data_IF_163113881793
#
_entry.id   IF_163113881793
#
_cell.length_a   1.000
_cell.length_b   1.000
_cell.length_c   1.000
_cell.angle_alpha   90.00
_cell.angle_beta   90.00
_cell.angle_gamma   90.00
#
_symmetry.space_group_name_H-M   'P 1'
#
loop_
_entity.id
_entity.type
_entity.pdbx_description
1 polymer ?
#
# COMPACT_ATOMS: atom_id res chain seq x y z
N UNK A 1 13.76 20.60 14.93
CA UNK A 1 13.96 19.90 14.20
C UNK A 1 12.88 19.70 13.17
N UNK A 2 12.79 19.69 12.18
CA UNK A 2 11.77 19.21 11.01
C UNK A 2 11.86 17.68 11.08
N UNK A 3 10.40 16.95 11.94
CA UNK A 3 10.30 15.66 11.83
C UNK A 3 10.10 15.06 10.51
N UNK A 4 11.24 14.24 10.60
CA UNK A 4 11.46 13.57 9.45
C UNK A 4 9.78 12.70 9.20
N UNK A 5 9.32 13.05 7.31
CA UNK A 5 8.19 12.58 6.90
C UNK A 5 8.47 10.86 6.41
N UNK A 6 9.43 10.55 5.97
CA UNK A 6 9.86 9.09 5.85
C UNK A 6 10.14 8.12 6.89
N UNK A 7 9.43 6.82 6.93
CA UNK A 7 10.03 6.02 7.89
C UNK A 7 10.45 5.33 7.29
N UNK A 8 12.13 4.97 7.62
CA UNK A 8 13.17 4.26 6.80
C UNK A 8 13.33 2.94 7.61
N UNK A 9 12.94 2.26 6.63
CA UNK A 9 13.37 0.46 7.37
C UNK A 9 12.81 0.32 8.71
N UNK A 10 12.24 0.99 9.10
CA UNK A 10 11.45 0.98 10.64
C UNK A 10 9.95 0.25 10.85
N UNK A 11 9.72 -0.08 9.85
CA UNK A 11 8.80 -1.06 9.31
C UNK A 11 8.72 -2.62 9.29
N UNK A 12 9.01 -3.45 10.10
CA UNK A 12 9.22 -4.89 9.99
C UNK A 12 8.98 -5.79 8.58
N UNK A 13 8.19 -5.15 7.85
CA UNK A 13 7.93 -5.83 6.62
C UNK A 13 8.66 -5.09 5.60
N UNK A 14 8.99 -3.44 5.92
CA UNK A 14 10.05 -2.65 4.86
C UNK A 14 10.92 -3.14 5.22
N UNK A 15 12.17 -3.39 6.30
CA UNK A 15 12.65 -4.08 6.23
C UNK A 15 13.11 -5.74 5.77
N UNK A 16 12.23 -6.64 5.74
CA UNK A 16 12.50 -7.77 5.28
C UNK A 16 12.90 -7.39 3.57
N UNK A 17 12.44 -6.24 2.96
CA UNK A 17 13.36 -5.83 1.42
C UNK A 17 14.67 -5.99 1.87
N UNK A 18 15.43 -5.63 2.85
CA UNK A 18 16.90 -5.53 3.13
C UNK A 18 17.72 -6.70 2.28
N UNK A 19 17.07 -7.22 2.63
CA UNK A 19 17.57 -9.01 2.01
C UNK A 19 17.34 -9.13 0.94
N UNK A 20 16.59 -8.16 -0.31
CA UNK A 20 16.67 -8.42 -1.64
C UNK A 20 17.29 -7.12 -1.90
N UNK A 21 18.29 -6.91 -1.45
CA UNK A 21 18.98 -5.15 -1.88
C UNK A 21 18.43 -3.85 -2.02
N UNK A 22 17.33 -4.03 -0.83
CA UNK A 22 16.65 -2.84 -0.85
C UNK A 22 16.21 -1.86 -0.12
N UNK A 23 16.13 -0.43 -0.23
CA UNK A 23 16.21 0.71 1.35
C UNK A 23 14.84 0.96 1.09
N UNK A 24 13.51 0.74 1.77
CA UNK A 24 12.41 0.79 2.13
C UNK A 24 11.82 2.69 2.29
N UNK A 25 11.77 3.55 2.08
CA UNK A 25 10.97 4.79 2.74
C UNK A 25 9.82 4.98 2.42
N UNK A 26 9.10 5.13 3.65
CA UNK A 26 7.11 4.72 3.74
C UNK A 26 7.19 6.07 4.19
N UNK A 27 5.91 6.39 3.49
CA UNK A 27 5.14 7.37 4.31
C UNK A 27 4.02 6.99 5.08
N UNK A 28 3.81 7.42 6.15
CA UNK A 28 2.28 7.34 6.71
C UNK A 28 1.10 8.48 7.03
N UNK A 29 0.83 8.89 6.60
CA UNK A 29 -0.67 9.46 6.91
C UNK A 29 -1.95 8.81 7.29
N UNK A 30 -1.96 9.79 8.26
CA UNK A 30 -3.60 9.18 8.72
C UNK A 30 -4.51 8.91 7.59
N UNK A 31 -5.42 8.12 8.17
CA UNK A 31 -6.08 7.22 7.03
C UNK A 31 -7.45 7.88 6.97
N UNK A 32 -7.97 7.90 5.73
CA UNK A 32 -9.57 8.12 5.50
C UNK A 32 -9.99 9.45 6.11
N UNK A 33 -10.76 9.60 6.72
CA UNK A 33 -11.28 11.20 7.66
C UNK A 33 -10.27 11.29 9.24
N UNK A 34 -9.82 10.85 9.45
CA UNK A 34 -8.85 10.89 11.01
C UNK A 34 -8.58 12.26 11.47
N UNK A 35 -7.72 12.84 10.05
CA UNK A 35 -6.95 13.78 10.40
C UNK A 35 -8.03 15.45 10.14
N UNK A 36 -9.03 15.01 9.67
CA UNK A 36 -10.41 15.82 9.25
C UNK A 36 -10.36 16.36 7.48
N UNK A 37 -8.83 15.50 7.43
CA UNK A 37 -8.99 15.46 5.65
C UNK A 37 -9.26 13.76 4.79
N UNK A 38 -9.69 13.90 3.46
CA UNK A 38 -10.12 12.75 3.31
C UNK A 38 -8.24 11.85 2.57
N UNK A 39 -8.09 11.07 2.98
CA UNK A 39 -6.94 10.70 2.15
C UNK A 39 -7.02 9.07 1.97
N UNK A 40 -7.95 8.64 1.74
CA UNK A 40 -8.88 7.53 1.31
C UNK A 40 -9.89 7.38 0.71
N UNK A 41 -10.20 8.58 -0.28
CA UNK A 41 -11.48 8.78 -1.04
C UNK A 41 -12.32 7.39 -2.37
N UNK A 42 -11.48 6.46 -1.67
CA UNK A 42 -12.15 5.26 -2.79
C UNK A 42 -12.23 3.77 -1.55
N UNK A 43 -12.23 4.09 -0.26
CA UNK A 43 -12.22 3.10 0.87
C UNK A 43 -13.74 3.19 0.95
N UNK A 44 -13.89 1.79 1.30
CA UNK A 44 -15.22 1.19 1.41
C UNK A 44 -15.14 1.51 3.19
N UNK A 45 -16.57 1.11 3.30
CA UNK A 45 -16.67 0.59 4.42
C UNK A 45 -16.07 -0.47 5.45
N UNK A 46 -15.83 -2.03 4.44
CA UNK A 46 -14.87 -2.72 5.58
C UNK A 46 -13.64 -2.52 5.55
N UNK A 47 -12.85 -1.69 4.26
CA UNK A 47 -11.76 -1.06 4.45
C UNK A 47 -11.21 -0.14 5.69
N UNK A 48 -11.85 0.73 5.65
CA UNK A 48 -12.34 1.58 6.77
C UNK A 48 -12.18 1.09 8.28
N UNK A 49 -12.91 -0.10 8.27
CA UNK A 49 -13.10 -0.40 9.44
C UNK A 49 -11.91 -1.74 9.75
N UNK A 50 -10.98 -2.17 8.78
CA UNK A 50 -10.36 -3.09 9.03
C UNK A 50 -8.70 -2.41 8.72
N UNK A 51 -9.00 -1.36 8.48
CA UNK A 51 -7.68 -0.72 8.49
C UNK A 51 -6.68 -0.74 9.38
N UNK A 52 -5.24 -1.00 8.46
CA UNK A 52 -4.23 -1.00 9.24
C UNK A 52 -3.32 0.00 10.48
N UNK A 53 -4.02 1.29 9.78
CA UNK A 53 -4.05 2.46 10.52
C UNK A 53 -4.34 2.17 12.20
N UNK A 54 -5.20 1.28 12.54
CA UNK A 54 -6.30 1.25 13.46
C UNK A 54 -5.40 -0.49 14.21
N UNK A 55 -4.13 -0.98 13.52
CA UNK A 55 -3.34 -2.33 14.03
C UNK A 55 -1.75 -1.94 14.60
N UNK A 56 -0.99 -2.74 14.80
CA UNK A 56 0.29 -2.89 16.03
C UNK A 56 0.57 -1.61 15.93
N UNK A 57 1.61 -1.07 16.09
CA UNK A 57 1.94 0.27 17.00
C UNK A 57 0.98 0.91 17.15
N UNK A 58 0.13 1.28 16.30
CA UNK A 58 -1.00 2.68 16.14
C UNK A 58 -1.68 1.91 17.17
N UNK A 59 -1.87 1.16 17.42
CA UNK A 59 -2.78 0.82 18.70
C UNK A 59 -2.59 1.06 19.84
N UNK A 60 -1.14 0.80 19.90
CA UNK A 60 -0.28 0.92 21.63
C UNK A 60 0.29 1.95 21.17
N UNK A 61 0.46 2.65 20.89
CA UNK A 61 1.11 3.83 20.82
C UNK A 61 -0.09 5.01 20.59
N UNK A 62 0.09 6.37 21.32
CA UNK A 62 -1.00 7.18 20.75
C UNK A 62 -0.22 8.25 19.99
N UNK A 63 1.02 8.23 20.01
CA UNK A 63 2.08 9.31 19.18
C UNK A 63 2.42 9.10 18.17
N UNK A 64 2.16 7.70 18.01
CA UNK A 64 2.11 7.41 16.47
C UNK A 64 1.08 8.01 15.29
N UNK A 65 -0.30 7.44 16.14
CA UNK A 65 -1.54 8.09 15.02
C UNK A 65 -1.45 10.40 15.82
N UNK A 66 -0.72 10.55 16.35
CA UNK A 66 -0.91 12.12 16.50
C UNK A 66 0.39 12.56 15.31
N UNK A 67 1.39 11.87 15.17
CA UNK A 67 2.28 12.26 14.32
C UNK A 67 1.76 12.02 12.68
N UNK A 68 1.11 10.86 12.50
CA UNK A 68 0.49 10.71 11.12
C UNK A 68 -0.54 12.03 11.29
N UNK A 69 -1.47 12.34 12.28
CA UNK A 69 -2.46 13.29 11.80
C UNK A 69 -1.48 14.95 11.62
N UNK A 70 -0.58 15.05 12.04
CA UNK A 70 0.44 16.27 12.21
C UNK A 70 1.05 16.37 10.43
N UNK A 71 1.52 14.65 10.31
CA UNK A 71 2.01 14.94 8.74
C UNK A 71 0.54 15.42 7.51
N UNK A 72 -0.35 14.47 8.14
CA UNK A 72 -1.33 15.15 6.93
C UNK A 72 -2.07 16.56 7.21
N UNK A 73 -1.90 17.05 8.27
CA UNK A 73 -2.29 18.44 7.99
C UNK A 73 -1.15 19.69 7.82
N UNK A 74 0.10 19.16 7.53
CA UNK A 74 1.40 19.34 6.75
C UNK A 74 0.97 19.65 5.84
N UNK A 75 0.47 18.17 4.82
CA UNK A 75 0.55 18.47 3.94
C UNK A 75 -0.96 18.87 3.42
N UNK A 76 -1.76 19.29 3.72
CA UNK A 76 -3.04 19.96 3.26
C UNK A 76 -2.92 21.23 3.51
N UNK A 77 -1.90 21.91 4.57
CA UNK A 77 -2.26 23.16 4.83
C UNK A 77 -0.90 24.22 4.68
N UNK A 78 0.07 23.37 4.43
CA UNK A 78 1.51 23.38 4.52
C UNK A 78 1.99 22.93 3.28
N UNK A 79 1.32 22.83 2.35
CA UNK A 79 1.86 21.92 0.88
C UNK A 79 3.51 21.80 0.77
N UNK A 80 4.06 23.18 0.43
CA UNK A 80 5.19 23.48 -0.10
C UNK A 80 6.22 23.01 1.17
N UNK A 81 5.92 23.62 2.18
CA UNK A 81 6.93 22.82 3.34
C UNK A 81 6.88 21.18 3.56
N UNK A 82 5.43 20.65 3.36
CA UNK A 82 5.80 19.29 3.00
C UNK A 82 6.40 18.54 2.02
N UNK A 83 6.61 19.09 1.04
CA UNK A 83 7.10 19.03 -0.40
C UNK A 83 8.51 18.58 -0.27
N UNK A 84 8.89 19.92 0.57
CA UNK A 84 10.49 20.22 0.53
C UNK A 84 11.22 19.36 1.58
N UNK A 85 10.33 18.89 2.91
CA UNK A 85 10.81 18.13 3.55
C UNK A 85 10.95 16.44 3.13
N UNK A 86 9.59 16.08 2.51
CA UNK A 86 9.54 14.70 1.37
C UNK A 86 10.75 14.60 1.09
N UNK A 87 11.16 15.88 0.06
CA UNK A 87 12.27 15.98 -0.83
C UNK A 87 13.88 15.40 -0.08
N UNK A 88 13.74 16.43 0.55
CA UNK A 88 15.22 16.27 2.01
C UNK A 88 15.17 14.85 2.16
N UNK A 89 14.23 13.86 2.67
CA UNK A 89 14.02 12.82 3.38
C UNK A 89 14.12 11.78 2.24
N UNK A 90 14.17 11.91 1.29
CA UNK A 90 14.30 11.02 0.23
C UNK A 90 15.70 11.14 -0.77
N UNK A 91 16.15 12.58 -0.81
CA UNK A 91 17.76 12.56 -0.59
C UNK A 91 18.49 11.66 0.17
N UNK A 92 17.75 12.15 1.50
CA UNK A 92 18.35 11.05 2.70
C UNK A 92 18.59 9.88 2.53
N UNK A 93 17.40 9.32 2.00
CA UNK A 93 17.36 7.88 1.87
C UNK A 93 18.50 7.44 1.21
N UNK A 94 18.82 8.35 0.31
CA UNK A 94 19.38 7.75 -1.17
C UNK A 94 20.48 7.30 -0.77
N UNK A 95 20.82 8.68 0.01
CA UNK A 95 22.22 8.68 -0.07
C UNK A 95 22.70 7.51 1.49
N UNK A 96 22.11 7.00 1.92
CA UNK A 96 22.04 6.25 2.84
C UNK A 96 21.87 4.68 2.42
N UNK A 97 20.96 4.22 1.67
CA UNK A 97 21.29 3.43 0.92
C UNK A 97 21.96 3.09 -0.25
N UNK A 98 22.82 3.84 -0.82
CA UNK A 98 23.90 4.13 -1.46
C UNK A 98 25.15 3.79 -0.39
N UNK A 99 25.53 4.09 0.96
CA UNK A 99 26.60 3.66 2.15
C UNK A 99 26.44 2.52 2.33
N UNK A 100 25.16 1.42 2.03
CA UNK A 100 24.55 0.66 2.56
C UNK A 100 24.70 -0.71 1.51
N UNK A 101 25.20 0.26 0.14
CA UNK A 101 25.29 -0.40 -0.72
C UNK A 101 23.46 -1.87 -1.44
N UNK A 102 22.94 -0.56 -1.56
CA UNK A 102 21.52 -0.76 -1.85
C UNK A 102 20.51 0.15 -2.41
N UNK A 103 19.90 -0.73 -3.03
CA UNK A 103 18.64 0.82 -4.03
C UNK A 103 17.54 1.15 -2.83
N UNK A 104 17.57 2.18 -3.12
CA UNK A 104 16.60 3.02 -2.18
C UNK A 104 15.29 2.99 -2.92
N UNK A 105 14.26 2.96 -2.41
CA UNK A 105 12.54 2.82 -2.78
C UNK A 105 11.81 3.38 -1.89
N UNK A 106 10.21 3.96 -3.08
CA UNK A 106 9.50 5.19 -1.70
C UNK A 106 8.29 3.94 -2.45
N UNK A 107 7.54 4.21 -0.62
CA UNK A 107 6.59 4.02 -1.17
C UNK A 107 5.43 5.53 -0.59
N UNK A 108 4.78 5.81 -0.72
CA UNK A 108 4.28 7.41 -0.67
C UNK A 108 2.64 7.00 0.08
N UNK A 109 1.65 6.44 -0.03
CA UNK A 109 0.89 5.66 0.68
C UNK A 109 0.31 4.62 1.27
N UNK A 110 1.36 4.49 2.32
CA UNK A 110 1.71 3.29 3.39
C UNK A 110 0.48 3.31 4.19
N UNK A 111 -0.70 4.48 4.21
CA UNK A 111 -1.65 3.95 5.10
C UNK A 111 -3.02 5.36 4.22
N UNK A 112 -2.69 5.71 3.15
CA UNK A 112 -3.43 6.46 2.28
C UNK A 112 -3.31 6.12 1.21
N UNK A 113 -4.24 6.33 0.14
CA UNK A 113 -4.61 6.51 -1.27
C UNK A 113 -4.63 7.86 -1.99
N UNK A 114 -4.04 8.64 -1.83
CA UNK A 114 -3.59 10.23 -2.28
C UNK A 114 -2.97 9.59 -3.69
N UNK A 115 -2.98 10.83 -5.11
CA UNK A 115 -2.99 10.91 -6.16
C UNK A 115 -1.37 11.26 -6.13
N UNK A 116 -0.46 10.69 -5.62
CA UNK A 116 1.26 11.22 -5.50
C UNK A 116 1.80 10.80 -6.85
N UNK A 117 1.31 10.18 -7.38
CA UNK A 117 1.79 10.35 -8.59
C UNK A 117 1.80 12.01 -9.66
N UNK A 118 0.63 12.71 -8.84
CA UNK A 118 0.67 14.24 -8.97
C UNK A 118 1.60 14.84 -8.36
N UNK A 119 2.76 14.87 -7.64
CA UNK A 119 3.26 15.13 -7.01
C UNK A 119 4.73 15.82 -7.51
N UNK A 120 5.14 15.36 -8.45
CA UNK A 120 6.12 15.82 -9.30
C UNK A 120 7.64 15.15 -8.97
N UNK A 121 7.12 14.45 -7.53
CA UNK A 121 8.50 13.33 -7.67
C UNK A 121 9.02 12.01 -8.02
N UNK A 122 8.46 11.68 -9.29
CA UNK A 122 8.50 10.68 -9.80
C UNK A 122 9.70 11.08 -10.93
N UNK A 123 8.83 12.04 -11.42
CA UNK A 123 10.08 13.01 -12.20
C UNK A 123 11.00 13.63 -12.08
N UNK A 124 11.38 13.94 -10.33
CA UNK A 124 11.98 14.75 -9.79
C UNK A 124 13.30 13.40 -9.51
N UNK A 125 12.83 12.11 -9.07
CA UNK A 125 13.45 10.88 -8.97
C UNK A 125 13.54 9.54 -9.91
N UNK A 126 14.34 10.24 -11.19
CA UNK A 126 13.38 9.31 -12.40
C UNK A 126 14.23 7.59 -12.25
N UNK A 127 15.75 7.63 -11.51
CA UNK A 127 16.56 6.41 -10.82
C UNK A 127 15.49 5.98 -9.53
N UNK A 128 14.77 6.52 -9.05
CA UNK A 128 14.18 5.76 -7.45
C UNK A 128 12.46 5.13 -7.96
N UNK A 129 12.44 4.12 -8.11
CA UNK A 129 11.36 3.29 -7.95
C UNK A 129 10.68 3.65 -6.63
N UNK A 130 9.08 3.98 -7.37
CA UNK A 130 8.15 3.76 -6.33
C UNK A 130 6.38 2.94 -6.63
N UNK A 131 6.17 2.51 -5.57
CA UNK A 131 5.15 1.97 -5.17
C UNK A 131 4.17 1.98 -4.78
N UNK A 132 3.13 1.81 -4.64
CA UNK A 132 1.88 1.93 -3.52
C UNK A 132 0.64 0.52 -4.27
N UNK A 133 -0.34 0.71 -3.09
CA UNK A 133 -1.40 -0.37 -3.32
C UNK A 133 -2.86 1.14 -3.29
N UNK A 134 -3.62 0.67 -4.56
CA UNK A 134 -4.88 1.76 -4.79
C UNK A 134 -6.04 0.97 -4.54
N UNK A 135 -7.12 1.39 -4.11
CA UNK A 135 -8.20 1.58 -4.59
C UNK A 135 -9.09 2.12 -6.14
N UNK A 136 -8.35 2.89 -6.00
CA UNK A 136 -9.01 3.96 -7.10
C UNK A 136 -9.00 3.29 -8.31
N UNK A 137 -10.07 3.07 -9.03
CA UNK A 137 -9.91 2.29 -10.47
C UNK A 137 -9.22 2.93 -11.86
N UNK A 138 -9.70 4.55 -11.33
CA UNK A 138 -8.78 5.23 -12.68
C UNK A 138 -7.35 5.43 -12.63
N UNK A 139 -6.40 5.42 -10.98
CA UNK A 139 -5.28 5.18 -10.84
C UNK A 139 -5.04 3.82 -11.75
N UNK A 140 -5.39 2.85 -11.58
CA UNK A 140 -5.42 1.39 -11.61
C UNK A 140 -5.30 1.42 -13.15
N UNK A 141 -6.62 1.81 -14.19
CA UNK A 141 -6.33 1.74 -15.66
C UNK A 141 -5.25 2.74 -16.12
N UNK A 142 -4.97 4.11 -15.57
CA UNK A 142 -3.99 4.64 -16.19
C UNK A 142 -2.42 3.77 -15.86
N UNK A 143 -2.37 3.04 -14.60
CA UNK A 143 -1.18 2.19 -14.64
C UNK A 143 -1.41 1.07 -15.73
N UNK A 144 -2.19 0.65 -16.02
CA UNK A 144 -2.45 -0.96 -17.03
C UNK A 144 -1.98 0.11 -18.41
N UNK A 145 -2.62 1.07 -18.37
CA UNK A 145 -2.49 1.50 -19.79
C UNK A 145 -1.40 2.12 -20.17
N UNK A 146 -0.32 2.14 -19.12
CA UNK A 146 1.34 2.82 -19.05
C UNK A 146 1.12 4.31 -19.30
N UNK A 147 0.22 4.96 -18.94
CA UNK A 147 -0.06 6.20 -18.59
C UNK A 147 0.55 6.85 -17.75
N UNK A 148 0.86 6.32 -16.23
CA UNK A 148 1.58 6.20 -15.39
C UNK A 148 3.42 6.59 -15.48
N UNK A 149 3.79 7.46 -14.37
CA UNK A 149 5.36 7.64 -14.60
C UNK A 149 6.05 5.98 -14.49
N UNK A 150 7.21 6.01 -15.66
CA UNK A 150 7.80 4.46 -15.53
C UNK A 150 8.70 4.25 -14.23
N UNK A 151 8.82 4.65 -13.46
CA UNK A 151 9.77 4.63 -12.41
C UNK A 151 8.49 3.96 -11.00
N UNK A 152 7.04 4.30 -11.27
CA UNK A 152 5.56 3.70 -10.78
C UNK A 152 5.29 2.59 -10.72
N UNK A 153 4.96 1.80 -9.97
CA UNK A 153 4.51 0.76 -9.56
C UNK A 153 3.30 0.73 -8.73
N UNK A 154 2.08 0.19 -9.16
CA UNK A 154 0.75 0.11 -8.40
C UNK A 154 0.08 -1.72 -8.58
N UNK A 155 -0.22 -2.08 -6.81
CA UNK A 155 -1.13 -3.08 -7.31
C UNK A 155 -2.43 -2.83 -6.52
N UNK A 156 -3.61 -2.93 -7.32
CA UNK A 156 -4.71 -3.17 -6.90
C UNK A 156 -5.12 -3.47 -5.63
N UNK A 157 -6.14 -3.32 -5.01
CA UNK A 157 -6.89 -3.83 -3.50
C UNK A 157 -7.74 -4.39 -4.04
N UNK A 158 -8.38 -5.33 -3.86
CA UNK A 158 -9.98 -6.18 -3.48
C UNK A 158 -10.20 -4.91 -2.14
N UNK A 159 -11.50 -4.94 -2.49
CA UNK A 159 -12.93 -4.47 -1.06
C UNK A 159 -13.94 -5.23 -1.77
N UNK A 160 -14.66 -5.36 -0.79
CA UNK A 160 -16.36 -5.83 -0.65
C UNK A 160 -17.14 -5.26 -1.47
N UNK A 161 -16.61 -3.41 -2.32
CA UNK A 161 -17.56 -2.86 -3.29
C UNK A 161 -17.03 -3.04 -4.44
N UNK A 162 -16.03 -3.52 -5.23
CA UNK A 162 -15.11 -3.71 -6.02
C UNK A 162 -14.95 -4.65 -7.24
N UNK A 163 -15.37 -5.76 -6.56
CA UNK A 163 -15.02 -7.27 -7.46
C UNK A 163 -14.97 -7.44 -8.89
N UNK A 164 -15.69 -6.72 -9.25
CA UNK A 164 -16.46 -6.61 -10.59
C UNK A 164 -14.82 -5.71 -11.52
N UNK A 165 -14.52 -4.61 -10.81
CA UNK A 165 -13.27 -4.24 -11.25
C UNK A 165 -11.86 -5.03 -11.11
N UNK A 166 -11.65 -5.63 -10.02
CA UNK A 166 -11.30 -6.50 -9.60
C UNK A 166 -10.30 -7.76 -10.92
N UNK A 167 -11.84 -8.24 -11.17
CA UNK A 167 -12.08 -9.28 -11.84
C UNK A 167 -11.67 -8.84 -13.62
N UNK A 168 -11.71 -7.50 -14.11
CA UNK A 168 -11.07 -6.71 -14.90
C UNK A 168 -9.55 -6.17 -14.99
N UNK A 169 -8.98 -6.14 -13.96
CA UNK A 169 -7.55 -6.15 -13.58
C UNK A 169 -6.31 -6.73 -14.16
N UNK A 170 -6.95 -8.19 -13.44
CA UNK A 170 -6.33 -9.44 -13.32
C UNK A 170 -6.76 -10.02 -14.54
N UNK A 171 -8.08 -9.81 -15.37
CA UNK A 171 -7.95 -10.14 -16.72
C UNK A 171 -7.19 -9.13 -17.67
N UNK A 172 -6.69 -8.08 -17.45
CA UNK A 172 -5.59 -7.14 -17.88
C UNK A 172 -3.87 -7.56 -17.33
N UNK A 173 -4.06 -8.87 -16.77
CA UNK A 173 -2.48 -8.58 -16.34
C UNK A 173 -1.92 -8.06 -15.31
N UNK A 174 -2.92 -7.62 -14.40
CA UNK A 174 -2.49 -6.95 -13.36
C UNK A 174 -2.92 -7.44 -12.28
N UNK A 175 -1.49 -7.10 -11.34
CA UNK A 175 -1.43 -7.77 -9.79
C UNK A 175 -2.82 -7.13 -8.66
N UNK A 176 -3.77 -8.30 -8.29
CA UNK A 176 -4.45 -7.60 -6.86
C UNK A 176 -4.09 -8.09 -5.78
N UNK A 177 -3.93 -7.13 -4.66
CA UNK A 177 -4.03 -7.40 -3.17
C UNK A 177 -5.25 -7.91 -2.44
N UNK A 178 -5.68 -9.23 -1.88
CA UNK A 178 -6.19 -9.18 -1.35
C UNK A 178 -5.73 -9.66 0.14
N UNK A 179 -6.29 -9.57 1.03
CA UNK A 179 -6.83 -10.02 2.08
C UNK A 179 -7.64 -11.55 3.15
N UNK A 180 -7.17 -11.92 3.78
CA UNK A 180 -7.46 -13.89 3.87
C UNK A 180 -8.01 -13.75 5.09
N UNK A 181 -8.87 -14.26 5.45
CA UNK A 181 -9.18 -14.82 6.83
C UNK A 181 -8.75 -15.59 7.30
N UNK A 182 -6.98 -15.74 7.84
CA UNK A 182 -5.80 -16.25 7.93
C UNK A 182 -4.75 -15.43 9.08
N UNK A 183 -4.19 -15.48 9.56
CA UNK A 183 -3.09 -14.95 10.50
C UNK A 183 -1.56 -15.67 10.01
N UNK A 184 -1.75 -16.85 9.19
CA UNK A 184 -0.71 -18.04 9.79
C UNK A 184 -0.36 -17.09 7.63
N UNK A 185 0.63 -17.28 6.81
CA UNK A 185 0.62 -17.03 5.87
C UNK A 185 0.93 -18.14 4.89
N UNK A 186 1.33 -19.49 5.93
CA UNK A 186 1.79 -20.77 5.30
C UNK A 186 0.01 -21.38 4.83
N UNK A 187 -0.67 -20.79 5.17
CA UNK A 187 -2.19 -20.78 5.08
C UNK A 187 -2.63 -20.05 4.36
N UNK A 188 -2.13 -19.51 3.38
CA UNK A 188 -2.51 -19.13 2.03
C UNK A 188 -3.12 -19.69 0.57
N UNK A 189 -3.87 -19.38 0.49
CA UNK A 189 -4.63 -20.52 -1.21
C UNK A 189 -3.70 -20.67 -2.04
N UNK A 190 -3.60 -21.78 -2.67
CA UNK A 190 -2.15 -21.39 -3.22
C UNK A 190 -2.89 -21.01 -4.94
N UNK A 191 -4.05 -20.87 -4.98
CA UNK A 191 -4.82 -20.01 -6.24
C UNK A 191 -6.10 -19.39 -5.36
N UNK A 192 -7.01 -18.37 -6.08
CA UNK A 192 -8.05 -17.56 -5.98
C UNK A 192 -8.29 -17.27 -7.40
N UNK A 193 -9.17 -17.11 -7.40
CA UNK A 193 -10.29 -16.84 -8.79
C UNK A 193 -9.47 -17.23 -9.67
N UNK A 194 -9.11 -18.07 -9.75
CA UNK A 194 -8.27 -18.46 -11.14
C UNK A 194 -6.64 -18.39 -11.34
N UNK A 195 -6.89 -17.49 -10.22
CA UNK A 195 -5.28 -16.78 -10.57
C UNK A 195 -4.20 -17.53 -9.69
N UNK A 196 -2.92 -17.67 -9.25
CA UNK A 196 -1.88 -17.73 -8.75
C UNK A 196 -1.74 -16.66 -7.50
N UNK A 197 -1.80 -17.96 -6.21
CA UNK A 197 -1.42 -16.37 -4.87
C UNK A 197 -0.24 -16.83 -4.93
N UNK A 198 0.72 -15.25 -4.59
CA UNK A 198 1.58 -15.36 -3.71
C UNK A 198 1.60 -14.19 -2.10
N UNK A 199 2.07 -15.00 -1.28
CA UNK A 199 2.56 -14.06 0.18
C UNK A 199 2.89 -13.06 -0.05
N UNK A 200 2.06 -11.99 0.06
CA UNK A 200 2.76 -10.51 0.51
C UNK A 200 2.97 -10.42 1.61
N UNK A 201 3.12 -10.94 2.60
CA UNK A 201 3.84 -10.93 3.62
C UNK A 201 5.21 -10.98 4.10
N UNK A 202 5.69 -12.13 3.09
CA UNK A 202 7.31 -12.18 2.79
C UNK A 202 7.88 -10.97 3.02
N UNK A 203 7.91 -10.26 1.69
CA UNK A 203 8.26 -8.75 1.59
C UNK A 203 7.24 -7.67 1.19
N UNK A 204 7.44 -6.40 0.83
CA UNK A 204 6.38 -5.09 0.77
C UNK A 204 7.00 -4.82 -1.12
N UNK A 205 8.11 -5.46 -1.18
CA UNK A 205 8.66 -4.87 -3.03
C UNK A 205 7.51 -5.64 -4.03
N UNK A 206 6.56 -4.59 -4.37
CA UNK A 206 4.99 -5.12 -5.28
C UNK A 206 5.70 -5.59 -6.75
N UNK A 207 6.78 -4.09 -7.27
CA UNK A 207 7.62 -3.86 -8.09
C UNK A 207 7.98 -5.52 -8.90
N UNK A 208 8.90 -6.72 -7.43
CA UNK A 208 9.39 -7.62 -8.22
C UNK A 208 8.49 -8.95 -7.93
N UNK A 209 7.08 -8.60 -7.99
CA UNK A 209 6.13 -9.47 -8.16
C UNK A 209 5.39 -10.11 -9.36
N UNK A 210 5.53 -11.48 -9.74
CA UNK A 210 5.10 -11.86 -11.06
C UNK A 210 3.55 -11.04 -11.52
N UNK A 211 3.86 -10.76 -12.81
CA UNK A 211 2.19 -10.31 -13.39
C UNK A 211 0.88 -11.15 -13.64
N UNK A 212 0.04 -10.53 -13.07
CA UNK A 212 -1.37 -11.51 -13.04
C UNK A 212 -1.34 -12.31 -12.05
N UNK A 213 -0.74 -12.28 -10.29
CA UNK A 213 -0.87 -12.91 -9.32
C UNK A 213 -1.80 -11.74 -8.54
N UNK A 214 -2.45 -12.60 -7.48
CA UNK A 214 -2.95 -12.13 -6.58
C UNK A 214 -2.01 -12.50 -5.33
N UNK A 215 -1.73 -11.06 -4.48
CA UNK A 215 -1.00 -10.75 -3.58
C UNK A 215 -1.71 -10.96 -1.99
N UNK A 216 -1.43 -11.97 -1.53
CA UNK A 216 -2.50 -12.70 -0.33
C UNK A 216 -1.98 -11.98 0.80
N UNK A 217 -2.45 -11.37 1.74
CA UNK A 217 -2.29 -10.85 2.68
C UNK A 217 -2.51 -11.18 3.48
N UNK A 218 -2.16 -11.40 5.11
CA UNK A 218 -2.63 -11.99 6.03
C UNK A 218 -3.75 -10.94 6.82
N UNK A 219 -5.14 -11.29 7.78
CA UNK A 219 -6.05 -10.03 8.62
C UNK A 219 -4.71 -9.76 9.30
N UNK A 220 -4.79 -8.66 9.86
CA UNK A 220 -4.18 -8.06 11.31
C UNK A 220 -5.49 -6.85 11.78
N UNK A 221 -5.55 -7.18 13.25
CA UNK A 221 -5.91 -6.03 13.96
C UNK A 221 -7.48 -6.46 13.97
N UNK A 222 -8.16 -5.37 14.02
CA UNK A 222 -9.54 -5.20 13.90
C UNK A 222 -10.27 -5.63 12.53
N UNK A 223 -9.31 -6.42 11.50
CA UNK A 223 -9.63 -7.47 10.32
C UNK A 223 -10.35 -8.55 10.54
N UNK A 224 -9.97 -8.88 12.22
CA UNK A 224 -9.97 -10.34 12.42
C UNK A 224 -11.51 -10.05 12.99
N UNK A 225 -12.20 -9.00 13.03
CA UNK A 225 -13.67 -9.07 13.21
C UNK A 225 -14.90 -8.91 12.32
N UNK A 226 -14.17 -8.06 11.03
CA UNK A 226 -14.58 -8.39 9.52
C UNK A 226 -15.89 -9.38 9.23
N UNK A 227 -16.98 -8.81 8.91
CA UNK A 227 -17.92 -9.07 8.01
C UNK A 227 -18.51 -8.64 7.33
N UNK A 228 -18.18 -7.90 6.55
CA UNK A 228 -18.37 -6.94 5.15
C UNK A 228 -17.92 -8.00 3.60
N UNK A 229 -16.96 -8.68 4.17
CA UNK A 229 -16.62 -9.18 2.83
C UNK A 229 -15.76 -8.37 2.59
N UNK A 230 -14.76 -7.72 3.27
CA UNK A 230 -13.60 -7.00 2.73
C UNK A 230 -12.61 -8.07 2.92
N UNK A 231 -12.40 -8.97 3.97
CA UNK A 231 -11.71 -10.22 4.25
C UNK A 231 -12.11 -11.46 3.57
N UNK A 232 -11.12 -11.78 2.77
CA UNK A 232 -11.91 -12.81 1.92
C UNK A 232 -11.76 -14.50 2.87
N UNK A 233 -12.64 -15.70 2.57
CA UNK A 233 -12.41 -16.53 2.80
C UNK A 233 -11.47 -17.33 2.51
N UNK A 234 -10.59 -18.81 2.98
CA UNK A 234 -9.73 -19.13 2.02
C UNK A 234 -10.34 -19.88 1.09
N UNK A 235 -10.86 -20.68 1.06
CA UNK A 235 -11.82 -21.07 0.26
C UNK A 235 -12.59 -20.55 -0.92
N UNK A 236 -13.05 -20.40 -1.93
CA UNK A 236 -13.89 -19.81 -2.85
C UNK A 236 -15.09 -20.41 -2.40
N UNK A 237 -16.15 -19.37 -2.04
CA UNK A 237 -17.42 -20.06 -2.07
C UNK A 237 -17.82 -20.38 -3.44
N UNK A 238 -18.24 -21.33 -3.88
CA UNK A 238 -19.05 -21.73 -4.96
C UNK A 238 -20.12 -21.08 -5.15
N UNK A 239 -20.51 -20.23 -6.17
CA UNK A 239 -21.61 -19.45 -6.23
C UNK A 239 -22.34 -20.39 -7.08
N UNK A 240 -23.05 -21.53 -6.77
CA UNK A 240 -23.83 -21.91 -7.14
C UNK A 240 -24.71 -20.83 -7.73
N UNK A 241 -25.15 -20.80 -9.39
CA UNK A 241 -25.42 -20.44 -9.98
C UNK A 241 -26.96 -21.26 -10.38
N UNK A 242 -27.82 -20.93 -10.02
CA UNK A 242 -28.90 -21.83 -10.30
C UNK A 242 -29.37 -22.01 -11.34
N UNK A 243 -29.32 -22.87 -12.20
CA UNK A 243 -29.78 -22.80 -13.36
C UNK A 243 -31.15 -22.75 -13.99
#
# INVERSE_FOLDING_TARGET
MANKLLNIDQNFKTAKGQAFGYMTGILHLASSIESGYNTCAFASAGCAAACLYRSGNSLMFKHVNAGRIAKTKLLFEHRAEFMAQLEKDIEGGLRKAEREDKEFVVRLNGTSDLLVETWGLMEKFPNTKFYDYTKNPIRMNKFMAGKMPKNYHLTFSLSETNKVLVQGVMAGGGNVAMVFRTRDKEKLPKTYMGKKVISGDKNDLRFLDPKGVIVGLTMKGRAQRDTSGFIQPLIEERVLVAA
#
